data_IF_060375782903
#
_entry.id   IF_060375782903
#
_cell.length_a   1.000
_cell.length_b   1.000
_cell.length_c   1.000
_cell.angle_alpha   90.00
_cell.angle_beta   90.00
_cell.angle_gamma   90.00
#
_symmetry.space_group_name_H-M   'P 1'
#
loop_
_entity.id
_entity.type
_entity.pdbx_description
1 polymer ?
#
# COMPACT_ATOMS: atom_id res chain seq x y z
N UNK A 1 -4.22 19.97 -2.39
CA UNK A 1 -5.46 19.14 -2.31
C UNK A 1 -5.15 18.33 -1.66
N UNK A 2 -6.46 17.73 -1.10
CA UNK A 2 -6.60 16.14 -0.17
C UNK A 2 -7.61 15.46 -1.01
N UNK A 3 -6.84 14.28 -0.53
CA UNK A 3 -7.98 12.82 -1.21
C UNK A 3 -8.06 12.26 0.19
N UNK A 4 -9.42 11.48 0.02
CA UNK A 4 -9.47 10.69 1.35
C UNK A 4 -10.87 9.64 1.01
N UNK A 5 -11.05 8.69 1.46
CA UNK A 5 -11.86 8.15 1.41
C UNK A 5 -13.46 8.71 1.66
N UNK A 6 -14.64 8.39 0.90
CA UNK A 6 -15.77 8.55 0.94
C UNK A 6 -16.67 7.30 2.08
N UNK A 7 -16.34 6.22 1.98
CA UNK A 7 -17.13 5.66 3.15
C UNK A 7 -16.23 5.22 4.17
N UNK A 8 -15.45 6.33 5.15
CA UNK A 8 -14.93 6.10 6.26
C UNK A 8 -16.08 6.08 7.47
N UNK A 9 -15.92 5.52 8.01
CA UNK A 9 -16.94 5.10 8.85
C UNK A 9 -16.53 6.03 10.57
N UNK A 10 -15.56 5.93 11.08
CA UNK A 10 -14.89 6.64 11.99
C UNK A 10 -14.17 8.14 11.69
N UNK A 11 -14.92 8.91 10.57
CA UNK A 11 -14.49 10.68 10.06
C UNK A 11 -14.83 11.01 11.27
N UNK A 12 -13.24 11.44 11.51
CA UNK A 12 -12.68 12.72 12.29
C UNK A 12 -12.67 14.18 11.40
N UNK A 13 -12.55 15.37 12.11
CA UNK A 13 -12.63 16.84 11.14
C UNK A 13 -10.73 16.95 11.39
N UNK A 14 -10.15 16.40 12.28
CA UNK A 14 -8.59 16.27 12.08
C UNK A 14 -8.17 15.45 11.14
N UNK A 15 -8.54 14.42 10.48
CA UNK A 15 -8.29 13.50 9.09
C UNK A 15 -7.84 14.52 8.26
N UNK A 16 -8.60 15.49 7.38
CA UNK A 16 -8.50 16.35 6.35
C UNK A 16 -7.26 17.45 6.68
N UNK A 17 -7.10 17.61 7.65
CA UNK A 17 -6.15 18.68 9.04
C UNK A 17 -4.94 18.30 8.94
N UNK A 18 -4.89 17.01 9.75
CA UNK A 18 -3.79 16.26 9.54
C UNK A 18 -2.71 16.06 8.06
N UNK A 19 -3.67 15.49 7.09
CA UNK A 19 -3.06 15.86 5.91
C UNK A 19 -2.71 17.27 4.98
N UNK A 20 -3.64 18.20 5.68
CA UNK A 20 -3.21 19.35 5.10
C UNK A 20 -1.90 20.27 5.82
N UNK A 21 -1.61 20.03 6.53
CA UNK A 21 -0.73 20.59 7.87
C UNK A 21 0.38 20.19 6.64
N UNK A 22 1.36 19.16 6.58
CA UNK A 22 2.34 19.11 6.04
C UNK A 22 2.73 20.45 4.93
N UNK A 23 1.37 20.61 4.17
CA UNK A 23 1.34 21.06 2.19
C UNK A 23 1.16 22.45 2.72
N UNK A 24 0.90 22.64 3.82
CA UNK A 24 0.16 24.26 4.19
C UNK A 24 0.73 25.05 5.15
N UNK A 25 1.45 24.28 6.11
CA UNK A 25 2.63 24.74 7.09
C UNK A 25 3.97 25.40 5.89
N UNK A 26 4.09 26.73 6.22
CA UNK A 26 5.27 27.74 5.46
C UNK A 26 6.84 27.36 5.97
N UNK A 27 6.62 26.33 7.13
CA UNK A 27 7.94 26.02 7.63
C UNK A 27 8.24 24.50 6.90
N UNK A 28 7.08 23.67 6.64
CA UNK A 28 7.39 22.45 5.97
C UNK A 28 7.56 22.44 4.58
N UNK A 29 8.68 21.64 4.29
CA UNK A 29 8.54 22.03 2.18
C UNK A 29 7.96 20.52 1.72
N UNK A 30 6.93 20.16 2.21
CA UNK A 30 6.36 19.02 1.14
C UNK A 30 5.48 19.29 0.29
N UNK A 31 5.64 18.62 -0.35
CA UNK A 31 4.61 18.30 -1.55
C UNK A 31 3.57 17.33 -1.77
N UNK A 32 4.27 16.38 -1.22
CA UNK A 32 3.20 15.01 -1.04
C UNK A 32 2.94 14.85 0.56
N UNK A 33 2.16 13.91 0.67
CA UNK A 33 1.84 13.61 2.01
C UNK A 33 0.74 12.68 1.86
N UNK A 34 1.28 11.03 2.69
CA UNK A 34 0.37 9.97 2.77
C UNK A 34 0.34 10.27 4.09
N UNK A 35 -1.52 9.69 4.12
CA UNK A 35 -1.93 9.42 5.25
C UNK A 35 -1.61 7.59 5.82
N UNK A 36 -1.64 7.52 7.25
CA UNK A 36 -1.39 6.18 7.50
C UNK A 36 -2.25 6.22 8.86
N UNK A 37 -2.36 5.01 9.30
CA UNK A 37 -3.67 4.98 10.36
C UNK A 37 -3.38 3.05 10.70
N UNK A 38 -3.42 3.08 12.12
CA UNK A 38 -3.44 1.61 12.27
C UNK A 38 -5.22 1.39 11.95
N UNK A 39 -5.49 -0.14 11.53
CA UNK A 39 -6.74 -0.94 10.72
C UNK A 39 -6.95 -2.17 12.07
N UNK A 40 -7.79 -1.93 12.53
CA UNK A 40 -8.53 -3.07 13.69
C UNK A 40 -9.90 -3.29 13.28
N UNK A 41 -10.23 -4.20 12.73
CA UNK A 41 -11.93 -3.91 12.68
C UNK A 41 -12.89 -3.80 14.37
N UNK A 42 -14.20 -3.89 13.92
CA UNK A 42 -14.73 -3.82 15.02
C UNK A 42 -14.98 -5.39 16.23
N UNK A 43 -14.53 -6.51 15.67
CA UNK A 43 -14.03 -7.91 15.66
C UNK A 43 -12.67 -8.06 16.47
N UNK A 44 -11.75 -6.90 16.50
CA UNK A 44 -10.31 -6.87 16.96
C UNK A 44 -9.49 -7.59 15.95
N UNK A 45 -9.84 -7.50 14.99
CA UNK A 45 -8.99 -8.00 13.80
C UNK A 45 -7.86 -7.32 13.32
N UNK A 46 -6.35 -7.56 13.03
CA UNK A 46 -5.69 -6.69 11.81
C UNK A 46 -6.44 -6.94 10.20
N UNK A 47 -6.80 -5.39 9.34
CA UNK A 47 -7.49 -5.43 8.49
C UNK A 47 -6.26 -5.16 7.48
N UNK A 48 -6.64 -4.97 6.02
CA UNK A 48 -5.48 -4.35 4.97
C UNK A 48 -4.97 -5.52 4.64
N UNK A 49 -5.50 -6.78 4.28
CA UNK A 49 -4.98 -7.92 3.75
C UNK A 49 -3.80 -7.50 2.44
N UNK A 50 -4.71 -7.03 1.61
CA UNK A 50 -3.56 -6.57 0.58
C UNK A 50 -2.10 -6.04 1.18
N UNK A 51 -2.44 -5.00 1.71
CA UNK A 51 -1.10 -4.09 2.23
C UNK A 51 -0.28 -5.28 2.56
N UNK A 52 -0.97 -5.75 3.63
CA UNK A 52 0.03 -6.64 4.64
C UNK A 52 0.38 -8.11 4.32
N UNK A 53 -0.42 -8.68 3.34
CA UNK A 53 -0.10 -10.29 2.70
C UNK A 53 0.27 -9.91 1.44
N UNK A 54 0.00 -8.67 0.56
CA UNK A 54 0.59 -8.96 -0.85
C UNK A 54 1.51 -7.84 -1.33
N UNK A 55 1.21 -6.83 -1.39
CA UNK A 55 1.89 -5.42 -1.49
C UNK A 55 3.70 -5.79 -0.47
N UNK A 56 3.59 -5.95 0.74
CA UNK A 56 4.48 -5.69 1.69
C UNK A 56 5.61 -6.82 1.19
N UNK A 57 5.09 -8.16 1.16
CA UNK A 57 5.99 -9.01 1.08
C UNK A 57 6.11 -9.22 -0.81
N UNK A 58 5.49 -8.91 -1.81
CA UNK A 58 6.08 -8.32 -3.06
C UNK A 58 6.85 -7.61 -3.09
N UNK A 59 7.20 -6.14 -2.54
CA UNK A 59 8.18 -5.47 -2.57
C UNK A 59 9.47 -6.01 -1.78
N UNK A 60 9.43 -6.83 -0.99
CA UNK A 60 10.64 -6.94 -0.16
C UNK A 60 10.84 -8.32 -1.11
N UNK A 61 10.03 -9.26 -1.63
CA UNK A 61 10.32 -10.01 -2.62
C UNK A 61 11.32 -9.50 -3.96
N UNK A 62 10.66 -8.66 -4.60
CA UNK A 62 10.65 -7.86 -5.89
C UNK A 62 12.75 -7.13 -5.35
N UNK A 63 12.82 -6.56 -4.15
CA UNK A 63 14.06 -6.12 -3.42
C UNK A 63 15.21 -6.65 -4.09
N UNK A 64 14.65 -8.20 -2.98
CA UNK A 64 15.65 -9.34 -3.12
C UNK A 64 16.16 -9.76 -4.71
N UNK A 65 15.01 -9.47 -5.59
CA UNK A 65 15.70 -10.73 -6.83
C UNK A 65 16.26 -9.66 -7.75
N UNK A 66 15.57 -8.22 -7.37
CA UNK A 66 16.16 -7.13 -8.62
C UNK A 66 17.71 -6.67 -7.86
N UNK A 67 18.03 -6.31 -6.68
CA UNK A 67 19.13 -5.63 -6.44
C UNK A 67 18.25 -4.56 -5.81
N UNK A 68 19.34 -3.50 -5.75
CA UNK A 68 19.38 -2.42 -5.47
C UNK A 68 18.18 -1.43 -6.24
N UNK A 69 17.33 -1.01 -6.19
CA UNK A 69 16.30 0.05 -7.02
C UNK A 69 15.41 1.41 -6.09
N UNK A 70 15.89 2.41 -6.47
CA UNK A 70 15.34 3.48 -5.54
C UNK A 70 13.78 3.44 -5.38
N UNK A 71 13.24 3.35 -6.57
CA UNK A 71 12.00 2.97 -7.08
C UNK A 71 11.64 2.14 -5.94
N UNK A 72 11.37 0.63 -5.56
CA UNK A 72 10.96 -0.03 -4.31
C UNK A 72 12.07 0.48 -2.98
N UNK A 73 13.08 1.07 -2.69
CA UNK A 73 13.09 1.43 -1.41
C UNK A 73 11.87 2.63 -1.52
N UNK A 74 11.79 3.45 -2.23
CA UNK A 74 10.69 4.68 -2.09
C UNK A 74 9.18 3.75 -2.02
N UNK A 75 8.51 3.17 -2.14
CA UNK A 75 7.50 2.02 -2.19
C UNK A 75 7.61 1.56 -0.87
N UNK A 76 8.76 0.82 -0.81
CA UNK A 76 8.73 0.13 0.79
C UNK A 76 8.66 1.10 2.07
N UNK A 77 8.95 2.42 1.63
CA UNK A 77 8.95 3.29 2.97
C UNK A 77 7.88 3.66 3.24
N UNK A 78 6.34 3.39 2.76
CA UNK A 78 5.56 4.01 2.92
C UNK A 78 4.72 2.60 3.85
N UNK A 79 4.65 2.95 5.67
CA UNK A 79 3.53 1.80 6.40
C UNK A 79 2.11 1.64 5.87
N UNK A 80 1.43 2.43 5.13
CA UNK A 80 0.26 1.84 4.66
C UNK A 80 0.20 2.93 2.92
N UNK A 81 0.71 2.26 1.77
CA UNK A 81 0.74 2.07 0.44
C UNK A 81 -0.53 2.36 -0.53
N UNK A 82 -1.81 1.82 -0.19
CA UNK A 82 -2.65 1.74 -0.08
C UNK A 82 -3.71 1.97 0.23
N UNK A 83 -3.47 3.33 1.67
CA UNK A 83 -4.43 4.40 2.21
C UNK A 83 -5.13 5.60 0.81
N UNK A 84 -6.17 5.50 0.83
CA UNK A 84 -6.28 6.04 -0.32
C UNK A 84 -6.58 7.75 0.67
N UNK A 85 -5.99 7.74 1.33
CA UNK A 85 -5.54 8.99 2.10
C UNK A 85 -4.16 9.57 1.78
N UNK A 86 -4.41 10.76 0.88
CA UNK A 86 -3.32 11.90 0.55
C UNK A 86 -3.63 12.89 0.32
N UNK A 87 -2.31 14.22 0.94
CA UNK A 87 -2.75 15.29 -0.07
C UNK A 87 -1.41 16.03 -0.40
N UNK A 88 -1.42 16.63 -1.53
CA UNK A 88 -0.24 17.32 -2.40
C UNK A 88 -0.76 18.36 -2.86
N UNK A 89 0.39 19.82 -2.83
CA UNK A 89 0.11 21.09 -3.75
C UNK A 89 -0.06 20.89 -4.51
N UNK A 90 -0.78 22.02 -5.00
CA UNK A 90 -1.25 22.53 -6.74
C UNK A 90 -0.19 22.48 -7.64
N UNK A 91 1.27 22.85 -7.44
CA UNK A 91 2.11 22.53 -8.15
C UNK A 91 2.22 20.84 -8.67
N UNK A 92 2.73 20.17 -7.93
CA UNK A 92 2.63 18.85 -7.94
C UNK A 92 1.33 18.02 -8.64
N UNK A 93 0.31 18.46 -8.13
CA UNK A 93 -0.79 17.91 -8.86
C UNK A 93 -0.88 18.42 -10.73
N UNK A 94 -0.40 19.79 -10.94
CA UNK A 94 -0.19 19.72 -12.13
C UNK A 94 0.47 18.98 -12.86
N UNK A 95 1.76 18.47 -12.44
CA UNK A 95 2.58 17.17 -12.92
C UNK A 95 2.34 15.80 -13.24
N UNK A 96 1.66 15.21 -11.79
CA UNK A 96 1.08 14.18 -12.11
C UNK A 96 0.16 13.54 -12.87
N UNK A 97 0.07 12.09 -13.50
CA UNK A 97 -1.43 11.59 -13.85
C UNK A 97 -2.00 10.77 -13.32
N UNK A 98 -3.21 10.85 -12.49
CA UNK A 98 -3.84 10.59 -11.54
C UNK A 98 -4.34 8.79 -12.56
N UNK A 99 -3.90 7.83 -12.25
CA UNK A 99 -4.50 6.80 -12.76
C UNK A 99 -6.38 6.44 -12.07
N UNK A 100 -6.91 5.93 -13.32
CA UNK A 100 -8.47 5.52 -12.88
C UNK A 100 -8.69 4.38 -12.23
N UNK A 101 -8.10 3.11 -12.31
CA UNK A 101 -8.58 1.98 -11.62
C UNK A 101 -7.97 1.51 -10.31
N UNK A 102 -7.80 0.46 -9.50
CA UNK A 102 -7.25 0.28 -7.92
C UNK A 102 -5.99 0.06 -8.19
N UNK A 103 -5.08 0.17 -9.04
CA UNK A 103 -3.93 1.05 -9.11
C UNK A 103 -3.57 2.76 -8.72
N UNK A 104 -4.18 2.83 -8.47
CA UNK A 104 -4.72 4.69 -8.08
C UNK A 104 -3.76 5.08 -6.91
N UNK A 105 -3.61 4.00 -5.68
CA UNK A 105 -2.50 4.34 -4.07
C UNK A 105 -1.44 4.03 -5.10
N UNK A 106 -1.18 2.82 -5.51
CA UNK A 106 0.53 2.78 -6.07
C UNK A 106 1.11 3.74 -7.24
N UNK A 107 -0.02 3.86 -8.29
CA UNK A 107 -0.07 5.04 -9.41
C UNK A 107 0.24 6.45 -8.88
N UNK A 108 -0.34 6.77 -7.84
CA UNK A 108 0.29 7.97 -7.29
C UNK A 108 1.31 8.02 -6.60
N UNK A 109 1.46 7.26 -5.67
CA UNK A 109 3.05 6.95 -4.91
C UNK A 109 4.10 6.89 -6.41
N UNK A 110 3.50 6.05 -7.47
CA UNK A 110 4.70 6.56 -8.43
C UNK A 110 5.07 7.75 -9.26
N UNK A 111 4.11 8.05 -9.75
CA UNK A 111 4.03 9.44 -9.88
C UNK A 111 4.39 10.95 -8.59
N UNK A 112 4.33 10.61 -7.74
CA UNK A 112 5.36 11.25 -6.97
C UNK A 112 6.56 11.21 -6.75
N UNK A 113 7.07 10.00 -6.69
CA UNK A 113 8.34 9.31 -7.23
C UNK A 113 9.04 9.97 -8.29
N UNK A 114 8.59 10.35 -9.59
CA UNK A 114 8.90 10.53 -10.45
C UNK A 114 9.17 12.16 -10.58
N UNK A 115 7.78 12.97 -9.48
CA UNK A 115 7.50 14.18 -10.31
C UNK A 115 8.02 14.93 -9.11
N UNK A 116 8.23 14.36 -7.90
CA UNK A 116 8.76 15.24 -6.74
C UNK A 116 10.06 14.72 -6.29
N UNK A 117 10.68 15.12 -5.19
CA UNK A 117 12.13 14.30 -4.64
C UNK A 117 11.76 13.99 -3.27
N UNK A 118 11.91 13.08 -2.94
CA UNK A 118 11.86 11.86 -1.70
C UNK A 118 12.04 13.11 -0.13
N UNK A 119 12.73 14.07 -0.51
CA UNK A 119 13.23 14.85 0.74
C UNK A 119 11.60 15.69 0.75
N UNK A 120 10.82 15.69 0.13
CA UNK A 120 9.59 16.67 -0.14
C UNK A 120 7.95 15.92 0.13
N UNK A 121 8.55 14.54 -0.05
CA UNK A 121 7.55 13.79 0.44
C UNK A 121 7.88 13.15 2.07
N UNK A 122 6.26 13.44 2.88
CA UNK A 122 5.90 12.74 3.84
C UNK A 122 4.74 12.07 4.49
N UNK A 123 4.57 11.30 5.33
CA UNK A 123 3.91 10.30 5.89
C UNK A 123 2.91 10.98 7.26
N UNK A 124 1.78 11.10 7.61
CA UNK A 124 1.30 11.79 9.01
C UNK A 124 0.27 10.81 8.97
N UNK A 125 0.46 10.16 10.56
CA UNK A 125 -0.80 9.70 11.54
C UNK A 125 -2.08 10.45 11.56
N UNK A 126 -3.21 9.82 10.67
CA UNK A 126 -4.15 10.48 10.42
C UNK A 126 -5.57 9.90 11.67
N UNK A 127 -5.36 8.74 12.24
CA UNK A 127 -6.43 8.26 12.91
C UNK A 127 -6.22 7.13 13.99
N UNK A 128 -6.31 7.39 14.85
CA UNK A 128 -6.04 6.14 15.88
C UNK A 128 -6.83 5.02 15.52
N UNK A 129 -7.54 4.90 15.14
CA UNK A 129 -8.39 3.93 14.21
C UNK A 129 -9.17 3.99 13.28
N UNK A 130 -9.16 3.19 11.98
CA UNK A 130 -9.73 3.59 10.78
C UNK A 130 -10.39 2.44 10.27
N UNK A 131 -11.93 2.54 10.37
CA UNK A 131 -12.33 1.97 9.39
C UNK A 131 -13.40 2.23 8.68
N UNK A 132 -13.26 1.24 7.40
CA UNK A 132 -14.33 1.45 6.42
C UNK A 132 -15.29 0.38 5.77
N UNK A 133 -15.23 0.11 4.83
CA UNK A 133 -16.32 -1.13 4.42
C UNK A 133 -15.19 -1.71 3.59
N UNK A 134 -15.51 -3.04 4.13
CA UNK A 134 -14.98 -4.10 4.10
C UNK A 134 -14.97 -4.44 2.67
N UNK A 135 -14.40 -5.47 1.70
CA UNK A 135 -14.03 -5.78 0.58
C UNK A 135 -14.27 -7.80 0.85
N UNK A 136 -14.76 -8.29 -0.25
CA UNK A 136 -14.86 -9.58 -0.21
C UNK A 136 -13.26 -10.30 -0.97
N UNK A 137 -12.66 -11.14 -0.85
CA UNK A 137 -11.76 -11.95 -1.01
C UNK A 137 -11.68 -11.78 -2.66
N UNK A 138 -13.30 -12.13 -3.35
CA UNK A 138 -13.00 -12.37 -4.83
C UNK A 138 -13.15 -13.95 -4.61
N UNK A 139 -13.29 -14.08 -6.23
CA UNK A 139 -12.51 -15.51 -7.36
C UNK A 139 -11.15 -15.45 -8.05
N UNK A 140 -10.94 -16.53 -7.82
CA UNK A 140 -9.39 -17.09 -8.68
C UNK A 140 -9.71 -16.66 -10.13
N UNK A 141 -10.58 -15.51 -10.51
CA UNK A 141 -10.65 -14.68 -11.98
C UNK A 141 -10.02 -13.50 -11.98
N UNK A 142 -9.96 -13.29 -10.85
CA UNK A 142 -9.28 -11.35 -10.33
C UNK A 142 -10.13 -10.14 -11.31
N UNK A 143 -11.65 -10.96 -11.32
CA UNK A 143 -12.28 -10.02 -11.44
C UNK A 143 -13.60 -8.85 -10.48
N UNK A 144 -13.25 -9.57 -8.97
CA UNK A 144 -13.93 -8.88 -8.34
C UNK A 144 -12.90 -8.80 -6.88
N UNK A 145 -13.15 -7.98 -5.97
CA UNK A 145 -12.89 -7.82 -4.80
C UNK A 145 -10.65 -7.82 -4.00
N UNK A 146 -10.75 -8.34 -3.70
CA UNK A 146 -9.26 -7.94 -3.00
C UNK A 146 -8.50 -8.52 -4.30
N UNK A 147 -8.94 -9.94 -5.01
CA UNK A 147 -8.59 -10.96 -5.99
C UNK A 147 -8.09 -9.97 -7.25
N UNK A 148 -8.91 -9.02 -7.31
CA UNK A 148 -8.72 -8.05 -8.64
C UNK A 148 -8.10 -7.02 -8.14
N UNK A 149 -8.10 -6.25 -7.18
CA UNK A 149 -7.02 -5.46 -6.57
C UNK A 149 -5.77 -5.71 -6.35
N UNK A 150 -5.15 -7.16 -6.34
CA UNK A 150 -3.91 -7.46 -5.85
C UNK A 150 -3.33 -7.57 -7.61
N UNK A 151 -3.86 -7.67 -8.33
CA UNK A 151 -3.77 -8.39 -9.87
C UNK A 151 -3.63 -6.72 -10.73
N UNK A 152 -4.04 -6.00 -10.11
CA UNK A 152 -4.04 -4.40 -10.96
C UNK A 152 -3.05 -3.89 -10.27
N UNK A 153 -2.69 -3.48 -8.65
CA UNK A 153 -1.24 -3.41 -8.08
C UNK A 153 -0.26 -4.16 -8.97
N UNK A 154 -0.34 -5.18 -9.13
CA UNK A 154 0.86 -6.24 -9.60
C UNK A 154 1.25 -5.59 -11.31
N UNK A 155 0.58 -5.64 -11.93
CA UNK A 155 0.29 -4.63 -13.13
C UNK A 155 1.19 -3.29 -12.99
N UNK A 156 0.45 -2.58 -11.92
CA UNK A 156 1.13 -1.30 -11.91
C UNK A 156 2.59 -1.17 -11.72
N UNK A 157 3.32 -2.14 -10.86
CA UNK A 157 4.56 -2.42 -10.19
C UNK A 157 5.16 -2.71 -11.28
N UNK A 158 4.94 -4.13 -12.08
CA UNK A 158 6.03 -4.47 -13.26
C UNK A 158 5.87 -3.78 -14.00
N UNK A 159 4.59 -2.65 -14.92
CA UNK A 159 4.81 -1.97 -15.77
C UNK A 159 5.65 -0.88 -14.94
N UNK A 160 5.92 -0.63 -14.02
CA UNK A 160 6.94 0.59 -13.77
C UNK A 160 8.40 0.16 -13.76
N UNK A 161 8.08 -1.14 -13.44
CA UNK A 161 9.89 -1.86 -12.90
C UNK A 161 10.23 -2.19 -14.47
N UNK A 162 9.35 -2.82 -15.28
CA UNK A 162 9.66 -2.81 -17.04
C UNK A 162 10.15 -1.45 -17.02
N UNK A 163 9.18 -0.54 -17.31
CA UNK A 163 9.91 0.88 -17.29
C UNK A 163 11.39 1.68 -16.80
N UNK A 164 11.66 0.74 -16.12
CA UNK A 164 13.13 1.27 -15.30
C UNK A 164 14.23 -0.10 -15.95
N UNK A 165 13.83 -0.69 -17.13
CA UNK A 165 14.70 -1.64 -17.79
C UNK A 165 14.15 -2.74 -16.91
N UNK A 166 13.98 -3.56 -15.92
CA UNK A 166 13.62 -4.79 -15.22
C UNK A 166 13.00 -5.71 -16.16
N UNK A 167 14.15 -6.71 -16.38
CA UNK A 167 13.68 -8.16 -17.43
C UNK A 167 12.94 -9.22 -16.61
N UNK A 168 12.04 -9.56 -16.62
CA UNK A 168 10.64 -10.03 -15.89
C UNK A 168 10.41 -11.28 -16.96
N UNK A 169 10.95 -12.21 -16.89
CA UNK A 169 11.53 -13.11 -17.97
C UNK A 169 10.49 -14.67 -17.08
N UNK A 170 10.22 -15.42 -17.83
CA UNK A 170 9.16 -16.70 -16.87
C UNK A 170 10.08 -17.09 -15.81
N UNK A 171 11.52 -17.36 -16.06
CA UNK A 171 12.32 -17.51 -14.85
C UNK A 171 12.62 -16.65 -13.39
N UNK A 172 12.31 -15.00 -13.67
CA UNK A 172 11.67 -14.09 -12.99
C UNK A 172 10.62 -14.51 -11.90
N UNK A 173 9.70 -14.72 -13.26
CA UNK A 173 8.33 -14.83 -12.11
C UNK A 173 8.24 -15.88 -11.24
N UNK A 174 8.62 -16.77 -11.92
CA UNK A 174 8.89 -18.18 -11.10
C UNK A 174 9.90 -17.98 -9.35
N UNK A 175 10.64 -17.34 -9.67
CA UNK A 175 11.48 -16.63 -8.34
C UNK A 175 10.45 -16.02 -7.78
N UNK A 176 10.05 -15.17 -8.28
CA UNK A 176 8.95 -14.48 -7.30
C UNK A 176 8.26 -14.71 -6.63
N UNK A 177 7.59 -15.59 -7.28
CA UNK A 177 6.42 -16.51 -6.32
C UNK A 177 6.92 -16.91 -5.46
N UNK A 178 8.13 -18.16 -5.32
CA UNK A 178 8.56 -18.34 -4.29
C UNK A 178 9.53 -18.01 -2.95
N UNK A 179 10.01 -16.78 -3.83
CA UNK A 179 10.60 -15.64 -2.69
C UNK A 179 9.08 -15.19 -2.20
N UNK A 180 7.94 -14.68 -2.61
CA UNK A 180 6.63 -13.79 -2.30
C UNK A 180 6.75 -15.33 -0.87
N UNK A 181 6.07 -16.16 -1.82
CA UNK A 181 5.27 -16.97 -0.36
C UNK A 181 6.59 -17.26 0.85
N UNK A 182 7.62 -17.56 0.77
CA UNK A 182 8.40 -16.79 2.00
C UNK A 182 8.36 -16.24 2.47
N UNK A 183 7.95 -15.05 1.95
CA UNK A 183 8.40 -13.36 2.89
C UNK A 183 6.69 -12.72 3.34
N UNK A 184 5.90 -13.52 2.58
CA UNK A 184 4.62 -13.32 3.11
C UNK A 184 4.21 -14.12 4.57
N UNK A 185 5.21 -15.52 4.47
CA UNK A 185 4.53 -16.64 5.65
C UNK A 185 5.79 -16.26 6.53
N UNK A 186 6.89 -15.04 5.93
CA UNK A 186 7.39 -14.92 7.73
C UNK A 186 6.75 -13.16 8.05
N UNK A 187 5.78 -12.79 7.58
CA UNK A 187 5.49 -11.62 7.69
C UNK A 187 4.61 -11.97 8.44
N UNK A 188 3.49 -13.16 7.81
CA UNK A 188 2.02 -13.25 8.79
C UNK A 188 2.62 -13.81 10.48
N UNK A 189 3.47 -14.50 10.52
CA UNK A 189 4.11 -15.09 11.84
C UNK A 189 4.50 -13.62 12.41
N UNK A 190 5.29 -12.45 11.91
CA UNK A 190 5.06 -11.41 12.77
C UNK A 190 3.59 -10.68 12.95
N UNK A 191 3.02 -10.82 12.12
CA UNK A 191 1.58 -10.33 12.28
C UNK A 191 1.03 -10.62 13.06
N UNK A 192 0.83 -11.84 13.58
CA UNK A 192 0.34 -13.25 14.58
C UNK A 192 0.77 -12.34 15.96
N UNK A 193 1.81 -12.32 15.85
CA UNK A 193 3.01 -12.32 17.28
C UNK A 193 2.64 -10.28 17.74
N UNK A 194 2.41 -9.51 16.91
CA UNK A 194 1.90 -8.54 16.82
C UNK A 194 0.50 -7.95 17.37
N UNK A 195 -0.52 -8.74 16.46
CA UNK A 195 -2.00 -8.92 17.30
C UNK A 195 -2.04 -9.64 18.69
N UNK A 196 -1.04 -10.74 19.09
CA UNK A 196 -1.12 -11.15 19.94
C UNK A 196 -1.23 -10.22 21.55
N UNK A 197 0.47 -9.09 21.64
CA UNK A 197 1.07 -8.49 22.63
C UNK A 197 -0.21 -7.30 22.35
N UNK A 198 -0.86 -7.33 20.97
CA UNK A 198 -2.11 -5.95 21.18
C UNK A 198 -3.50 -6.36 21.45
N UNK A 199 -3.83 -7.61 21.91
CA UNK A 199 -5.26 -8.18 22.63
C UNK A 199 -5.71 -8.87 21.00
N UNK A 200 -5.19 -8.52 20.21
CA UNK A 200 -6.35 -9.06 18.37
C UNK A 200 -6.29 -10.15 17.98
N UNK A 201 -7.25 -10.59 17.35
CA UNK A 201 -6.92 -12.04 17.10
C UNK A 201 -6.64 -12.03 15.42
N UNK A 202 -6.30 -13.68 14.84
CA UNK A 202 -6.04 -13.58 13.51
C UNK A 202 -6.38 -14.60 13.05
N UNK A 203 -6.73 -14.86 12.20
CA UNK A 203 -7.44 -16.26 11.75
C UNK A 203 -6.22 -16.87 10.65
N UNK A 204 -5.44 -17.18 11.06
CA UNK A 204 -3.93 -17.54 10.19
C UNK A 204 -4.24 -18.79 9.06
N UNK A 205 -5.49 -19.55 9.24
CA UNK A 205 -5.49 -19.86 7.79
C UNK A 205 -6.59 -19.57 7.33
N UNK A 206 -7.69 -18.43 7.41
CA UNK A 206 -7.85 -17.62 6.09
C UNK A 206 -6.74 -16.61 5.66
N UNK A 207 -5.66 -15.76 6.12
CA UNK A 207 -4.54 -15.54 5.84
C UNK A 207 -3.76 -16.14 4.78
N UNK A 208 -3.53 -17.55 5.67
CA UNK A 208 -2.57 -18.28 4.48
C UNK A 208 -3.46 -18.29 3.20
N UNK A 209 -4.70 -18.76 3.12
CA UNK A 209 -5.46 -18.58 1.94
C UNK A 209 -5.66 -17.77 1.40
N UNK A 210 -5.42 -16.80 1.87
CA UNK A 210 -5.23 -15.40 0.95
C UNK A 210 -4.31 -14.91 0.20
N UNK A 211 -3.14 -15.46 1.42
CA UNK A 211 -1.38 -15.71 0.50
C UNK A 211 -1.76 -16.22 -0.79
N UNK A 212 -2.15 -17.19 -0.93
CA UNK A 212 -2.36 -18.27 -1.57
C UNK A 212 -2.81 -17.73 -2.82
N UNK A 213 -3.96 -17.03 -2.63
CA UNK A 213 -4.66 -16.24 -3.71
C UNK A 213 -3.86 -15.41 -4.79
N UNK A 214 -3.36 -14.32 -3.23
CA UNK A 214 -2.24 -13.50 -4.08
C UNK A 214 -1.42 -13.98 -5.13
N UNK A 215 -0.46 -15.46 -4.78
CA UNK A 215 0.67 -15.87 -5.36
C UNK A 215 0.55 -16.09 -6.91
#
# INVERSE_FOLDING_TARGET
VALHDCDILTYQRDIPARLFYPIVNPGLDFEFCKGYYARVNSAGRLSGRVTRLFVQPLIGSLKKLVGSSDYLEFMDSFLYPLSGEFSLSTELLGAIRIPGDWGLEIGILSEAYRNTTTRRVCQVDIADNYDHKHQDMGGNDHTTGLSRMSYEIAKAIFRKLGTEGVIMNQAFFRALKAVYLREALDMMERYDADAHINGLSIDIHAENSAIDLFA
#
